data_IF_823097618574
#
_entry.id   IF_823097618574
#
_cell.length_a   1.000
_cell.length_b   1.000
_cell.length_c   1.000
_cell.angle_alpha   90.00
_cell.angle_beta   90.00
_cell.angle_gamma   90.00
#
_symmetry.space_group_name_H-M   'P 1'
#
loop_
_entity.id
_entity.type
_entity.pdbx_description
1 polymer ?
#
# COMPACT_ATOMS: atom_id res chain seq x y z
N UNK A 1 12.73 58.48 -42.38
CA UNK A 1 11.34 58.02 -41.17
C UNK A 1 11.66 56.53 -42.06
N UNK A 2 11.37 56.06 -42.74
CA UNK A 2 11.29 55.20 -43.78
C UNK A 2 12.20 54.00 -43.02
N UNK A 3 13.40 54.09 -43.50
CA UNK A 3 14.78 53.22 -42.98
C UNK A 3 14.37 52.99 -41.23
N UNK A 4 14.12 53.77 -40.24
CA UNK A 4 13.54 53.43 -38.29
C UNK A 4 12.18 52.50 -38.76
N UNK A 5 11.13 52.91 -39.83
CA UNK A 5 9.93 52.09 -39.99
C UNK A 5 10.33 50.61 -40.24
N UNK A 6 11.37 50.38 -41.11
CA UNK A 6 11.95 48.94 -41.32
C UNK A 6 12.71 48.26 -40.55
N UNK A 7 13.78 49.23 -39.81
CA UNK A 7 14.27 48.52 -38.93
C UNK A 7 13.42 47.79 -37.77
N UNK A 8 12.16 48.39 -37.10
CA UNK A 8 11.54 48.21 -36.07
C UNK A 8 10.76 47.14 -36.51
N UNK A 9 10.36 46.91 -37.55
CA UNK A 9 9.97 45.42 -38.09
C UNK A 9 10.60 44.58 -38.15
N UNK A 10 11.62 44.47 -38.37
CA UNK A 10 12.77 43.61 -38.66
C UNK A 10 13.00 42.86 -37.39
N UNK A 11 13.08 43.88 -36.39
CA UNK A 11 13.43 43.66 -35.30
C UNK A 11 12.44 42.68 -34.50
N UNK A 12 11.29 43.24 -34.45
CA UNK A 12 10.32 41.95 -34.64
C UNK A 12 10.10 40.72 -35.00
N UNK A 13 10.86 40.64 -36.20
CA UNK A 13 10.33 39.20 -36.79
C UNK A 13 11.79 38.50 -36.64
N UNK A 14 12.83 39.02 -35.68
CA UNK A 14 13.66 38.83 -35.48
C UNK A 14 13.08 37.79 -34.05
N UNK A 15 13.04 38.95 -33.28
CA UNK A 15 12.45 38.52 -31.66
C UNK A 15 11.38 37.28 -31.83
N UNK A 16 10.42 37.38 -32.91
CA UNK A 16 9.32 36.26 -33.08
C UNK A 16 9.95 34.74 -33.01
N UNK A 17 10.83 34.85 -33.97
CA UNK A 17 11.42 33.70 -34.50
C UNK A 17 12.48 33.16 -33.61
N UNK A 18 12.93 33.75 -33.16
CA UNK A 18 13.96 33.13 -31.52
C UNK A 18 12.82 33.05 -30.51
N UNK A 19 11.92 33.27 -30.38
CA UNK A 19 10.32 33.08 -29.58
C UNK A 19 9.95 31.67 -30.02
N UNK A 20 9.18 31.84 -31.26
CA UNK A 20 9.25 30.78 -31.96
C UNK A 20 9.95 29.45 -31.82
N UNK A 21 11.21 29.66 -31.54
CA UNK A 21 12.51 28.33 -31.83
C UNK A 21 12.43 27.97 -30.36
N UNK A 22 12.33 28.64 -29.16
CA UNK A 22 12.25 28.37 -28.02
C UNK A 22 11.08 27.80 -27.54
N UNK A 23 9.65 28.18 -27.89
CA UNK A 23 8.57 27.57 -27.37
C UNK A 23 8.46 26.22 -27.99
N UNK A 24 8.86 26.02 -29.22
CA UNK A 24 8.57 24.75 -29.63
C UNK A 24 9.46 23.40 -29.02
N UNK A 25 10.62 23.95 -28.11
CA UNK A 25 11.30 23.07 -27.19
C UNK A 25 10.81 23.39 -25.69
N UNK A 26 10.14 24.31 -25.54
CA UNK A 26 9.80 24.67 -24.40
C UNK A 26 8.82 23.70 -23.70
N UNK A 27 7.66 23.87 -24.40
CA UNK A 27 6.47 24.01 -24.29
C UNK A 27 6.45 22.11 -24.26
N UNK A 28 6.77 21.24 -25.23
CA UNK A 28 6.33 20.09 -24.78
C UNK A 28 7.43 19.43 -23.77
N UNK A 29 8.41 20.12 -23.65
CA UNK A 29 9.15 19.77 -22.31
C UNK A 29 8.78 20.17 -21.18
N UNK A 30 8.24 20.93 -20.87
CA UNK A 30 7.22 21.14 -19.43
C UNK A 30 6.19 20.42 -19.57
N UNK A 31 5.53 20.02 -20.96
CA UNK A 31 4.36 19.04 -21.08
C UNK A 31 4.78 17.91 -20.46
N UNK A 32 5.68 17.50 -21.13
CA UNK A 32 6.37 16.16 -20.57
C UNK A 32 7.20 15.93 -18.88
N UNK A 33 7.29 17.02 -18.44
CA UNK A 33 7.64 17.14 -16.96
C UNK A 33 6.40 17.04 -16.33
N UNK A 34 5.33 17.86 -16.45
CA UNK A 34 4.14 17.84 -15.92
C UNK A 34 3.32 15.88 -16.12
N UNK A 35 3.36 15.75 -17.38
CA UNK A 35 2.87 14.19 -17.31
C UNK A 35 3.87 13.29 -16.37
N UNK A 36 5.31 13.10 -16.45
CA UNK A 36 5.98 12.75 -15.78
C UNK A 36 5.37 12.61 -14.35
N UNK A 37 5.39 14.14 -13.82
CA UNK A 37 4.42 13.91 -12.15
C UNK A 37 3.51 13.57 -11.55
N UNK A 38 2.76 13.50 -12.80
CA UNK A 38 1.34 12.76 -12.86
C UNK A 38 1.37 11.14 -12.54
N UNK A 39 2.01 11.06 -13.23
CA UNK A 39 2.24 9.45 -13.53
C UNK A 39 3.41 8.75 -12.67
N UNK A 40 4.31 9.41 -12.42
CA UNK A 40 5.27 8.74 -10.95
C UNK A 40 4.37 8.12 -10.04
N UNK A 41 3.63 9.28 -9.72
CA UNK A 41 2.90 8.60 -8.00
C UNK A 41 1.59 8.07 -8.63
N UNK A 42 1.12 8.02 -9.21
CA UNK A 42 0.39 6.80 -10.09
C UNK A 42 1.14 5.18 -10.26
N UNK A 43 2.22 5.27 -10.41
CA UNK A 43 3.23 4.18 -10.88
C UNK A 43 3.53 3.72 -9.27
N UNK A 44 4.30 5.01 -8.32
CA UNK A 44 4.56 4.26 -6.79
C UNK A 44 3.31 4.79 -5.89
N UNK A 45 2.15 4.71 -6.21
CA UNK A 45 1.25 4.63 -5.07
C UNK A 45 0.85 2.98 -4.82
N UNK A 46 1.85 3.12 -3.26
CA UNK A 46 1.63 1.84 -2.73
C UNK A 46 -0.23 2.01 -1.60
N UNK A 47 -0.81 1.50 -1.66
CA UNK A 47 -1.88 1.40 -0.99
C UNK A 47 -1.41 0.89 0.54
N UNK A 48 -1.05 1.66 1.67
CA UNK A 48 -1.11 0.99 2.77
C UNK A 48 -1.99 0.43 3.49
N UNK A 49 -1.81 -0.71 3.96
CA UNK A 49 -3.04 -1.88 4.15
C UNK A 49 -3.73 -1.32 5.75
N UNK A 50 -5.07 -1.08 5.23
CA UNK A 50 -5.74 -0.82 6.59
C UNK A 50 -5.29 -1.80 7.34
N UNK A 51 -4.95 -0.98 8.85
CA UNK A 51 -4.72 -1.92 10.26
C UNK A 51 -5.87 -2.23 10.89
N UNK A 52 -6.84 -3.35 11.04
CA UNK A 52 -7.53 -3.60 11.40
C UNK A 52 -7.84 -4.01 13.19
N UNK A 53 -6.74 -4.73 13.33
CA UNK A 53 -6.63 -4.53 15.07
C UNK A 53 -4.87 -5.18 14.98
N UNK A 54 -4.72 -4.44 16.38
CA UNK A 54 -3.41 -5.86 16.53
C UNK A 54 -3.47 -6.73 17.32
N UNK A 55 -2.56 -8.02 16.84
CA UNK A 55 -2.38 -9.26 17.88
C UNK A 55 -1.03 -8.95 18.56
N UNK A 56 -1.39 -9.04 19.50
CA UNK A 56 0.01 -8.81 20.67
C UNK A 56 0.38 -10.23 21.06
N UNK A 57 1.52 -10.36 20.81
CA UNK A 57 2.29 -11.72 21.74
C UNK A 57 2.72 -10.96 23.35
N UNK A 58 2.88 -12.40 23.43
CA UNK A 58 3.53 -12.64 25.18
C UNK A 58 5.15 -12.36 25.12
N UNK A 59 5.57 -12.23 24.17
CA UNK A 59 7.18 -11.79 23.91
C UNK A 59 6.92 -10.16 23.41
N UNK A 60 6.39 -9.62 23.84
CA UNK A 60 5.74 -8.10 23.58
C UNK A 60 5.76 -8.05 21.80
N UNK A 61 5.75 -8.46 21.23
CA UNK A 61 5.62 -8.12 19.79
C UNK A 61 4.61 -8.25 19.11
N UNK A 62 3.84 -6.64 18.42
CA UNK A 62 2.34 -6.74 17.61
C UNK A 62 2.86 -7.25 16.68
N UNK A 63 1.45 -7.82 15.91
CA UNK A 63 1.66 -8.23 14.73
C UNK A 63 -0.06 -7.17 14.42
N UNK A 64 0.05 -5.94 13.44
CA UNK A 64 -0.83 -5.75 12.63
C UNK A 64 -1.53 -6.65 11.63
N UNK A 65 -2.97 -6.81 11.98
CA UNK A 65 -4.10 -7.65 11.07
C UNK A 65 -4.35 -6.64 10.50
N UNK A 66 -4.14 -7.24 8.77
CA UNK A 66 -4.71 -6.47 7.66
C UNK A 66 -5.38 -7.35 6.91
N UNK A 67 -5.75 -8.65 6.70
CA UNK A 67 -6.31 -9.30 5.91
C UNK A 67 -7.70 -9.76 6.81
N UNK A 68 -8.72 -10.17 6.46
CA UNK A 68 -9.72 -10.73 6.06
C UNK A 68 -9.50 -11.90 6.94
N UNK A 69 -8.69 -12.79 6.55
CA UNK A 69 -7.97 -14.04 6.96
C UNK A 69 -6.91 -14.50 7.63
N UNK A 70 -6.36 -14.21 8.58
CA UNK A 70 -5.17 -14.40 8.76
C UNK A 70 -4.68 -15.92 9.35
N UNK A 71 -3.56 -16.31 9.10
CA UNK A 71 -3.59 -17.62 9.35
C UNK A 71 -2.20 -17.94 10.41
N UNK A 72 -2.46 -18.30 11.32
CA UNK A 72 -1.56 -18.36 12.80
C UNK A 72 -1.01 -19.61 12.74
N UNK A 73 0.24 -19.90 12.62
CA UNK A 73 0.69 -21.29 12.94
C UNK A 73 2.63 -21.09 12.89
N UNK A 74 3.19 -22.37 13.05
CA UNK A 74 4.72 -22.58 13.68
C UNK A 74 5.46 -22.04 11.92
N UNK A 75 4.60 -22.42 10.62
CA UNK A 75 4.88 -22.16 9.20
C UNK A 75 5.80 -20.48 9.61
N UNK A 76 6.49 -20.45 8.65
CA UNK A 76 6.98 -18.48 8.26
C UNK A 76 6.15 -18.31 7.17
N UNK A 77 5.71 -18.95 6.40
CA UNK A 77 4.71 -19.19 5.42
C UNK A 77 3.05 -18.34 5.75
N UNK A 78 2.84 -18.48 7.17
CA UNK A 78 1.65 -17.98 7.77
C UNK A 78 1.85 -16.31 8.29
N UNK A 79 0.58 -15.70 7.98
CA UNK A 79 0.87 -13.99 8.46
C UNK A 79 1.15 -14.15 9.70
N UNK A 80 0.96 -14.89 10.90
CA UNK A 80 1.35 -15.04 11.91
C UNK A 80 2.57 -15.83 12.36
N UNK A 81 3.61 -15.99 12.26
CA UNK A 81 4.31 -16.68 12.60
C UNK A 81 4.87 -16.85 14.19
N UNK A 82 4.87 -17.82 14.73
CA UNK A 82 4.86 -18.68 16.07
C UNK A 82 5.60 -19.60 16.21
N UNK A 83 6.93 -19.50 16.65
CA UNK A 83 8.00 -20.32 16.54
C UNK A 83 7.99 -21.22 18.11
N UNK A 84 7.02 -22.21 18.34
CA UNK A 84 7.16 -22.68 19.03
C UNK A 84 6.91 -24.17 18.75
N UNK A 85 7.24 -24.98 19.12
CA UNK A 85 7.02 -26.95 18.71
C UNK A 85 5.95 -27.19 19.14
N UNK A 86 4.98 -26.41 20.27
CA UNK A 86 3.53 -27.10 20.48
C UNK A 86 2.54 -26.50 19.43
N UNK A 87 3.37 -24.90 18.47
CA UNK A 87 2.23 -24.61 17.33
C UNK A 87 2.40 -25.42 15.95
N UNK A 88 1.18 -25.95 15.51
CA UNK A 88 1.18 -26.62 14.62
C UNK A 88 1.85 -25.65 13.32
N UNK A 89 1.86 -26.15 12.22
CA UNK A 89 2.68 -25.69 11.05
C UNK A 89 2.01 -24.24 10.49
N UNK A 90 0.35 -25.45 10.50
CA UNK A 90 -1.03 -24.53 9.91
C UNK A 90 -1.68 -24.54 11.20
N UNK A 91 -1.79 -23.76 12.37
CA UNK A 91 -2.60 -23.97 13.94
C UNK A 91 -4.04 -23.34 13.72
N UNK A 92 -4.19 -22.50 13.53
CA UNK A 92 -5.54 -21.51 13.44
C UNK A 92 -5.36 -20.66 12.01
N UNK A 93 -6.95 -20.17 12.39
CA UNK A 93 -6.83 -19.01 10.79
C UNK A 93 -8.23 -18.04 11.92
N UNK A 94 -7.94 -16.67 11.92
CA UNK A 94 -8.47 -15.21 12.67
C UNK A 94 -9.38 -15.17 11.46
N UNK A 95 -10.62 -14.97 11.76
CA UNK A 95 -11.55 -14.37 10.48
C UNK A 95 -12.08 -12.91 10.92
N UNK A 96 -12.19 -11.64 10.08
CA UNK A 96 -13.04 -10.88 10.48
C UNK A 96 -14.39 -10.62 9.04
N UNK A 97 -15.06 -10.82 9.72
CA UNK A 97 -16.75 -10.66 9.30
C UNK A 97 -17.18 -8.89 9.10
N UNK A 98 -17.76 -8.65 7.67
CA UNK A 98 -18.07 -7.64 7.37
C UNK A 98 -18.54 -6.81 8.36
N UNK A 99 -19.40 -7.44 9.33
CA UNK A 99 -20.42 -6.79 10.77
C UNK A 99 -19.10 -6.43 11.92
N UNK A 100 -17.74 -6.10 11.66
CA UNK A 100 -16.89 -6.47 12.51
C UNK A 100 -16.52 -7.10 13.29
N UNK A 101 -17.37 -8.30 13.32
CA UNK A 101 -17.31 -9.37 14.33
C UNK A 101 -15.70 -10.34 13.99
N UNK A 102 -15.02 -10.79 15.12
CA UNK A 102 -14.10 -11.80 15.02
C UNK A 102 -14.40 -13.16 15.06
N UNK A 103 -13.60 -14.33 14.52
CA UNK A 103 -13.47 -15.40 14.84
C UNK A 103 -12.22 -16.29 14.73
N UNK A 104 -12.32 -16.84 15.66
CA UNK A 104 -10.93 -18.36 15.71
C UNK A 104 -11.34 -19.36 15.41
N UNK A 105 -10.71 -19.99 14.55
CA UNK A 105 -11.01 -21.34 13.95
C UNK A 105 -10.02 -21.99 13.91
N UNK A 106 -9.79 -23.37 14.68
CA UNK A 106 -8.68 -24.24 14.81
C UNK A 106 -8.64 -25.09 13.29
N UNK A 107 -7.78 -25.29 12.48
CA UNK A 107 -7.62 -25.76 11.24
C UNK A 107 -6.59 -27.22 11.55
N UNK A 108 -7.02 -27.98 12.53
CA UNK A 108 -6.32 -29.43 12.89
C UNK A 108 -5.28 -29.36 13.69
N UNK A 109 -5.00 -28.46 14.67
CA UNK A 109 -4.01 -28.37 15.60
C UNK A 109 -3.61 -29.76 16.01
N UNK A 110 -2.21 -29.87 16.56
CA UNK A 110 -2.32 -31.19 17.20
C UNK A 110 -2.64 -30.62 19.05
N UNK A 111 -2.09 -29.52 19.23
CA UNK A 111 -2.18 -29.59 20.58
C UNK A 111 -3.65 -28.75 20.96
N UNK A 112 -4.48 -28.16 19.73
CA UNK A 112 -5.99 -27.49 19.76
C UNK A 112 -5.61 -26.36 20.48
N UNK A 113 -6.40 -25.39 19.73
CA UNK A 113 -6.53 -24.18 19.94
C UNK A 113 -7.29 -23.86 21.53
N UNK A 114 -6.97 -22.82 22.29
CA UNK A 114 -7.95 -22.40 23.53
C UNK A 114 -8.15 -21.16 23.68
N UNK A 115 -9.25 -20.78 23.86
CA UNK A 115 -9.69 -19.16 24.22
C UNK A 115 -9.98 -19.12 25.07
N UNK A 116 -9.33 -18.30 26.49
CA UNK A 116 -10.01 -18.52 27.80
C UNK A 116 -9.87 -19.56 28.20
N UNK A 117 -8.78 -20.72 28.45
CA UNK A 117 -8.65 -21.91 28.95
C UNK A 117 -9.57 -23.11 28.47
N UNK A 118 -10.53 -22.70 27.45
CA UNK A 118 -11.57 -23.58 26.82
C UNK A 118 -11.04 -23.85 25.49
N UNK A 119 -10.70 -25.01 25.16
CA UNK A 119 -10.89 -25.58 24.02
C UNK A 119 -11.43 -25.29 23.28
N UNK A 120 -11.38 -24.68 21.71
CA UNK A 120 -12.15 -24.42 20.56
C UNK A 120 -11.75 -24.94 19.14
N UNK A 121 -13.10 -25.36 18.53
CA UNK A 121 -12.39 -25.72 17.03
C UNK A 121 -12.65 -24.32 16.51
N UNK A 122 -13.76 -23.31 16.75
CA UNK A 122 -14.32 -22.54 16.54
C UNK A 122 -14.95 -21.41 17.83
N UNK A 123 -14.20 -20.28 17.67
CA UNK A 123 -15.44 -19.12 18.55
C UNK A 123 -15.27 -17.74 18.24
N UNK A 124 -15.97 -17.14 18.21
CA UNK A 124 -16.54 -15.58 18.23
C UNK A 124 -15.59 -14.79 19.29
N UNK A 125 -14.90 -14.14 19.17
CA UNK A 125 -14.10 -13.51 19.59
C UNK A 125 -14.49 -12.04 20.29
N UNK A 126 -15.17 -11.76 21.12
CA UNK A 126 -15.43 -10.27 21.45
C UNK A 126 -14.52 -9.26 21.74
N UNK A 127 -14.46 -8.06 21.40
CA UNK A 127 -13.50 -7.18 21.50
C UNK A 127 -13.36 -6.47 22.87
#
# INVERSE_FOLDING_TARGET
MEQLFLSLLNGGDALAKEYIGFSRIAIPALAAILLLRCVLPLLTFRREPEIWAWLNMTNGTQVPITHWETVIGRSKSCDVAIDFSTVSRNHAVLTRYDDGSWTISDVGSKSGTFVNDRQVAICALKP
#
